data_IF_043460551362
#
_entry.id   IF_043460551362
#
_cell.length_a   1.000
_cell.length_b   1.000
_cell.length_c   1.000
_cell.angle_alpha   90.00
_cell.angle_beta   90.00
_cell.angle_gamma   90.00
#
_symmetry.space_group_name_H-M   'P 1'
#
loop_
_entity.id
_entity.type
_entity.pdbx_description
1 polymer ?
#
# COMPACT_ATOMS: atom_id res chain seq x y z
N UNK A 1 3.55 23.47 8.17
CA UNK A 1 3.44 23.22 6.49
C UNK A 1 2.27 23.99 6.23
N UNK A 2 2.02 24.21 4.35
CA UNK A 2 0.49 24.53 3.91
C UNK A 2 -0.45 24.34 4.69
N UNK A 3 -1.39 24.51 5.51
CA UNK A 3 -2.56 24.32 5.88
C UNK A 3 -3.07 23.54 4.58
N UNK A 4 -3.67 24.32 4.07
CA UNK A 4 -4.28 23.76 2.62
C UNK A 4 -3.91 23.14 1.69
N UNK A 5 -2.29 22.99 1.89
CA UNK A 5 -2.03 21.62 1.07
C UNK A 5 -2.09 20.17 1.71
N UNK A 6 -2.13 19.88 2.87
CA UNK A 6 -2.20 18.95 4.42
C UNK A 6 -3.27 18.44 4.30
N UNK A 7 -4.78 19.52 4.68
CA UNK A 7 -5.64 19.11 4.13
C UNK A 7 -6.57 18.57 2.73
N UNK A 8 -5.63 19.31 1.79
CA UNK A 8 -6.10 18.62 0.27
C UNK A 8 -6.06 16.73 0.42
N UNK A 9 -4.58 16.80 1.05
CA UNK A 9 -3.66 15.63 0.94
C UNK A 9 -4.50 14.60 1.73
N UNK A 10 -4.82 15.11 2.96
CA UNK A 10 -5.65 14.12 3.78
C UNK A 10 -6.78 14.02 3.14
N UNK A 11 -7.62 14.74 2.62
CA UNK A 11 -9.12 14.96 1.74
C UNK A 11 -9.16 13.85 0.82
N UNK A 12 -8.07 14.10 -0.22
CA UNK A 12 -7.58 13.30 -1.08
C UNK A 12 -7.62 11.33 -0.69
N UNK A 13 -7.12 11.33 0.52
CA UNK A 13 -6.42 9.66 1.39
C UNK A 13 -8.09 9.57 1.54
N UNK A 14 -8.25 10.20 2.39
CA UNK A 14 -9.73 9.91 2.72
C UNK A 14 -10.84 9.45 1.66
N UNK A 15 -11.11 10.07 0.94
CA UNK A 15 -11.75 9.93 -0.84
C UNK A 15 -11.30 8.75 -1.09
N UNK A 16 -10.03 8.03 -1.46
CA UNK A 16 -9.44 7.16 -1.81
C UNK A 16 -9.16 5.95 -0.88
N UNK A 17 -9.40 6.15 0.22
CA UNK A 17 -9.44 4.78 1.34
C UNK A 17 -11.31 4.17 1.07
N UNK A 18 -12.15 5.45 1.28
CA UNK A 18 -13.54 5.28 1.28
C UNK A 18 -13.48 4.21 -0.55
N UNK A 19 -13.41 4.85 -1.28
CA UNK A 19 -13.45 4.46 -2.25
C UNK A 19 -13.23 2.85 -2.73
N UNK A 20 -12.17 2.63 -2.55
CA UNK A 20 -11.52 1.58 -2.15
C UNK A 20 -12.23 0.62 -0.77
N UNK A 21 -12.38 0.96 -0.19
CA UNK A 21 -13.34 -0.15 0.84
C UNK A 21 -14.66 -0.22 0.26
N UNK A 22 -15.26 0.42 -0.72
CA UNK A 22 -16.76 0.49 -1.32
C UNK A 22 -16.24 -0.56 -2.50
N UNK A 23 -15.24 -0.03 -2.86
CA UNK A 23 -14.85 -1.13 -4.53
C UNK A 23 -13.39 -1.26 -4.56
N UNK A 24 -13.24 -2.84 -4.13
CA UNK A 24 -11.51 -2.87 -4.13
C UNK A 24 -11.22 -2.97 -5.21
N UNK A 25 -11.84 -2.87 -6.63
CA UNK A 25 -11.25 -3.00 -7.70
C UNK A 25 -10.40 -1.64 -8.47
N UNK A 26 -10.66 -0.71 -7.47
CA UNK A 26 -10.14 0.67 -7.86
C UNK A 26 -8.88 0.84 -7.41
N UNK A 27 -8.48 0.10 -6.04
CA UNK A 27 -7.13 -0.38 -5.77
C UNK A 27 -6.09 -1.27 -7.05
N UNK A 28 -6.95 -1.64 -8.10
CA UNK A 28 -6.30 -1.91 -8.98
C UNK A 28 -5.61 -3.69 -8.75
N UNK A 29 -4.73 -3.94 -9.76
CA UNK A 29 -3.61 -5.37 -9.05
C UNK A 29 -2.48 -5.45 -8.51
N UNK A 30 -2.64 -4.23 -8.07
CA UNK A 30 -1.07 -3.99 -7.04
C UNK A 30 -1.09 -4.94 -6.26
N UNK A 31 -0.03 -5.90 -5.75
CA UNK A 31 0.39 -6.90 -4.58
C UNK A 31 -0.68 -7.54 -4.96
N UNK A 32 -1.85 -8.25 -5.91
CA UNK A 32 -2.69 -9.46 -5.86
C UNK A 32 -1.62 -10.40 -6.46
N UNK A 33 -0.46 -10.51 -6.83
CA UNK A 33 0.80 -11.89 -7.10
C UNK A 33 1.21 -12.26 -5.60
N UNK A 34 1.26 -11.38 -4.71
CA UNK A 34 1.99 -11.29 -3.47
C UNK A 34 0.81 -11.85 -1.96
N UNK A 35 -0.32 -12.01 -2.17
CA UNK A 35 -1.22 -11.88 -1.42
C UNK A 35 -2.05 -13.25 -2.15
N UNK A 36 -2.84 -14.19 -0.96
CA UNK A 36 -3.75 -15.03 -1.66
C UNK A 36 -5.07 -14.45 -2.35
N UNK A 37 -5.28 -15.18 -3.69
CA UNK A 37 -6.31 -14.98 -4.38
C UNK A 37 -7.00 -14.44 -3.68
N UNK A 38 -7.66 -15.85 -2.37
CA UNK A 38 -9.39 -15.61 -1.78
C UNK A 38 -9.23 -14.38 -1.01
N UNK A 39 -8.05 -13.68 -0.04
CA UNK A 39 -8.09 -12.74 0.73
C UNK A 39 -7.43 -11.37 0.16
N UNK A 40 -7.31 -10.82 -1.46
CA UNK A 40 -7.35 -10.07 -2.00
C UNK A 40 -7.92 -9.12 -1.67
N UNK A 41 -9.56 -9.47 -2.04
CA UNK A 41 -10.62 -7.99 -1.77
C UNK A 41 -10.48 -7.58 -0.30
N UNK A 42 -10.22 -8.42 1.03
CA UNK A 42 -10.41 -8.18 2.07
C UNK A 42 -8.86 -6.92 1.95
N UNK A 43 -7.74 -7.90 1.69
CA UNK A 43 -6.50 -6.99 1.56
C UNK A 43 -6.26 -5.27 0.84
N UNK A 44 -6.94 -5.34 -0.29
CA UNK A 44 -8.25 -3.95 -0.24
C UNK A 44 -8.39 -3.24 0.41
N UNK A 45 -9.78 -3.96 0.83
CA UNK A 45 -10.18 -3.19 2.24
C UNK A 45 -9.44 -2.60 3.11
N UNK A 46 -8.30 -3.59 3.81
CA UNK A 46 -7.85 -3.52 4.69
C UNK A 46 -6.48 -2.18 4.64
N UNK A 47 -5.85 -1.58 3.08
CA UNK A 47 -4.93 -0.79 2.27
C UNK A 47 -6.25 0.15 2.26
N UNK A 48 -7.37 0.27 2.11
CA UNK A 48 -8.65 1.23 2.04
C UNK A 48 -8.69 1.80 3.70
N UNK A 49 -8.77 0.91 4.51
CA UNK A 49 -8.28 1.61 6.22
C UNK A 49 -7.43 2.02 6.09
N UNK A 50 -6.48 1.52 5.91
CA UNK A 50 -5.37 2.31 6.41
C UNK A 50 -4.94 3.89 5.55
N UNK A 51 -5.79 4.26 4.38
CA UNK A 51 -5.92 5.38 3.22
C UNK A 51 -7.16 6.15 4.60
N UNK A 52 -7.96 5.65 4.81
CA UNK A 52 -8.81 6.59 5.20
C UNK A 52 -8.48 6.94 6.91
N UNK A 53 -7.70 6.24 7.55
CA UNK A 53 -7.38 6.61 8.52
C UNK A 53 -6.30 7.57 9.17
N UNK A 54 -5.14 7.59 7.77
CA UNK A 54 -4.17 8.02 7.94
C UNK A 54 -4.34 9.28 7.27
N UNK A 55 -5.43 9.19 6.07
CA UNK A 55 -5.90 10.38 5.71
C UNK A 55 -6.73 11.58 6.77
N UNK A 56 -7.14 10.87 7.81
CA UNK A 56 -8.28 11.69 8.43
C UNK A 56 -7.14 12.08 9.64
N UNK A 57 -5.88 11.57 9.89
CA UNK A 57 -5.01 11.97 11.01
C UNK A 57 -4.76 13.19 10.20
N UNK A 58 -3.92 13.14 8.96
CA UNK A 58 -3.33 14.06 8.40
C UNK A 58 -4.34 15.84 8.44
N UNK A 59 -5.56 15.43 7.75
CA UNK A 59 -6.80 16.75 7.84
C UNK A 59 -6.56 17.26 8.92
N UNK A 60 -6.85 16.52 10.41
CA UNK A 60 -6.80 16.39 12.06
C UNK A 60 -5.91 17.74 11.99
N UNK A 61 -4.16 16.91 11.33
CA UNK A 61 -2.96 17.88 12.28
C UNK A 61 -3.07 19.01 11.38
N UNK A 62 -3.89 18.97 10.45
CA UNK A 62 -3.39 20.09 9.62
C UNK A 62 -4.48 21.66 10.01
N UNK A 63 -5.95 21.01 10.45
CA UNK A 63 -6.86 21.72 11.05
C UNK A 63 -6.37 21.93 12.42
N UNK A 64 -5.63 21.53 13.21
CA UNK A 64 -5.16 21.68 14.51
C UNK A 64 -3.78 23.15 14.43
N UNK A 65 -3.44 22.99 13.05
CA UNK A 65 -2.30 24.08 13.03
C UNK A 65 -2.62 25.24 12.76
N UNK A 66 -3.86 25.06 12.38
CA UNK A 66 -4.43 26.23 11.65
C UNK A 66 -4.75 27.08 12.67
N UNK A 67 -5.38 26.38 13.70
CA UNK A 67 -6.19 26.56 14.67
C UNK A 67 -4.98 27.30 16.15
N UNK A 68 -4.46 26.23 16.07
CA UNK A 68 -2.98 26.75 16.98
C UNK A 68 -1.39 26.10 16.42
N UNK A 69 -0.78 27.43 16.82
CA UNK A 69 0.91 27.38 16.80
C UNK A 69 1.57 25.99 16.65
N UNK A 70 1.67 24.68 16.03
CA UNK A 70 1.81 23.87 16.15
C UNK A 70 3.62 24.14 16.68
N UNK A 71 4.07 23.18 17.35
CA UNK A 71 5.69 23.69 17.22
C UNK A 71 6.26 21.85 16.38
N UNK A 72 7.41 21.81 16.06
CA UNK A 72 7.86 21.01 14.60
C UNK A 72 7.96 19.74 15.81
N UNK A 73 8.52 20.05 16.80
CA UNK A 73 8.50 18.41 17.39
C UNK A 73 7.15 18.15 17.40
N UNK A 74 6.14 18.32 18.10
CA UNK A 74 4.74 17.92 18.32
C UNK A 74 4.60 17.51 16.82
N UNK A 75 4.34 18.31 15.59
CA UNK A 75 4.54 17.85 14.49
C UNK A 75 4.50 16.14 14.08
N UNK A 76 6.21 16.19 14.29
CA UNK A 76 6.48 15.04 14.18
C UNK A 76 6.44 14.02 14.80
N UNK A 77 5.73 14.16 15.86
CA UNK A 77 5.14 12.93 17.20
C UNK A 77 3.67 12.66 16.59
N UNK A 78 3.30 13.51 16.01
CA UNK A 78 2.02 13.78 15.62
C UNK A 78 1.60 12.67 14.79
N UNK A 79 2.68 12.99 13.52
CA UNK A 79 2.46 12.04 12.51
C UNK A 79 3.74 10.49 13.03
N UNK A 80 4.29 10.27 13.39
CA UNK A 80 4.75 9.06 14.00
C UNK A 80 3.75 8.30 14.36
N UNK A 81 3.00 9.22 16.17
CA UNK A 81 2.29 8.40 16.38
C UNK A 81 0.63 7.73 15.73
N UNK A 82 0.44 8.99 14.72
CA UNK A 82 -0.81 8.69 13.91
C UNK A 82 -0.86 7.80 12.65
N UNK A 83 0.43 7.67 12.14
CA UNK A 83 0.90 6.40 11.04
C UNK A 83 0.88 5.32 11.95
N UNK A 84 1.46 5.32 12.65
CA UNK A 84 1.82 3.19 13.49
C UNK A 84 0.33 3.27 14.03
N UNK A 85 -0.64 3.96 14.43
CA UNK A 85 -2.03 3.52 14.54
C UNK A 85 -2.60 3.38 13.29
N UNK A 86 -2.56 3.86 12.10
CA UNK A 86 -2.65 3.88 11.19
C UNK A 86 -2.53 2.45 10.39
N UNK A 87 -1.11 1.66 10.99
CA UNK A 87 -0.42 1.16 10.03
C UNK A 87 -0.58 -0.47 10.44
N UNK A 88 -0.97 -0.28 12.44
CA UNK A 88 -0.57 -1.55 12.83
C UNK A 88 -1.60 -2.53 12.67
N UNK A 89 -2.91 -2.05 11.84
CA UNK A 89 -3.99 -3.14 11.81
C UNK A 89 -4.11 -3.80 10.56
N UNK A 90 -3.18 -2.84 9.87
CA UNK A 90 -2.86 -3.27 8.27
C UNK A 90 -1.97 -4.58 8.38
N UNK A 91 -0.77 -4.38 9.18
CA UNK A 91 0.75 -5.03 9.43
C UNK A 91 0.48 -6.20 10.32
N UNK A 92 -0.72 -6.04 11.22
CA UNK A 92 -1.31 -7.29 12.27
C UNK A 92 -2.24 -8.22 11.46
N UNK A 93 -3.60 -7.65 10.34
CA UNK A 93 -3.53 -8.87 9.23
C UNK A 93 -3.10 -9.18 8.50
N UNK A 94 -2.03 -8.61 8.16
CA UNK A 94 -0.94 -9.11 7.14
C UNK A 94 0.04 -10.20 7.52
N UNK A 95 0.13 -10.24 8.32
CA UNK A 95 0.88 -11.18 9.48
C UNK A 95 -0.09 -12.48 9.93
N UNK A 96 -0.99 -12.56 9.91
CA UNK A 96 -2.12 -13.61 10.82
C UNK A 96 -3.01 -14.29 9.40
N UNK A 97 -3.16 -13.55 8.45
CA UNK A 97 -3.43 -14.21 7.21
C UNK A 97 -2.49 -14.61 5.96
N UNK A 98 -1.57 -13.54 5.62
CA UNK A 98 -0.65 -13.66 4.21
C UNK A 98 0.39 -14.77 4.86
N UNK A 99 1.34 -14.16 6.15
CA UNK A 99 2.59 -14.60 6.77
C UNK A 99 4.10 -13.59 6.54
N UNK A 100 3.42 -12.67 5.73
CA UNK A 100 4.17 -11.62 5.52
C UNK A 100 4.59 -10.17 6.51
N UNK A 101 5.01 -9.45 7.34
CA UNK A 101 4.92 -8.81 7.85
C UNK A 101 4.63 -6.92 6.98
N UNK A 102 4.76 -6.90 6.10
CA UNK A 102 4.93 -5.91 5.77
C UNK A 102 4.14 -6.08 4.25
N UNK A 103 2.97 -4.40 4.25
CA UNK A 103 2.13 -4.92 3.46
C UNK A 103 2.11 -4.83 2.09
N UNK A 104 3.63 -4.35 1.56
CA UNK A 104 3.60 -4.30 0.47
C UNK A 104 4.70 -5.27 0.11
N UNK A 105 4.73 -6.13 0.08
CA UNK A 105 5.78 -7.50 -0.11
C UNK A 105 6.52 -7.01 -1.63
N UNK A 106 8.12 -7.78 -1.68
CA UNK A 106 8.49 -7.41 -2.95
C UNK A 106 7.80 -8.64 -3.60
N UNK A 107 7.24 -7.79 -4.68
CA UNK A 107 7.16 -8.88 -5.77
C UNK A 107 8.37 -9.24 -6.84
N UNK A 108 8.33 -9.87 -7.63
CA UNK A 108 9.43 -10.23 -8.39
C UNK A 108 8.36 -9.73 -9.69
N UNK A 109 9.44 -8.34 -10.24
CA UNK A 109 8.88 -7.68 -11.17
C UNK A 109 8.71 -8.62 -12.48
N UNK A 110 7.62 -8.32 -12.93
CA UNK A 110 7.36 -8.88 -14.52
C UNK A 110 8.75 -8.72 -15.49
N UNK A 111 9.18 -7.67 -15.88
CA UNK A 111 10.21 -7.91 -16.50
C UNK A 111 11.36 -9.12 -16.45
N UNK A 112 11.71 -9.40 -15.39
CA UNK A 112 12.47 -10.78 -14.52
C UNK A 112 12.11 -11.88 -14.61
N UNK A 113 10.77 -11.85 -14.47
CA UNK A 113 9.89 -13.06 -14.76
C UNK A 113 10.01 -13.23 -16.38
N UNK A 114 9.64 -12.46 -17.15
CA UNK A 114 9.86 -12.36 -18.19
C UNK A 114 11.10 -13.06 -19.33
N UNK A 115 11.88 -11.71 -18.80
CA UNK A 115 13.51 -12.49 -19.17
C UNK A 115 13.62 -13.75 -18.01
N UNK A 116 13.70 -14.67 -17.74
CA UNK A 116 13.36 -15.70 -16.73
C UNK A 116 13.22 -16.89 -18.27
N UNK A 117 11.60 -16.37 -18.57
CA UNK A 117 10.95 -17.49 -19.23
C UNK A 117 11.52 -17.75 -20.80
N UNK A 118 12.51 -16.28 -21.15
CA UNK A 118 12.96 -16.03 -22.29
C UNK A 118 14.14 -16.69 -22.65
N UNK A 119 14.69 -17.05 -21.61
CA UNK A 119 16.29 -17.89 -21.10
C UNK A 119 15.98 -18.92 -21.22
N UNK A 120 14.59 -20.03 -20.65
CA UNK A 120 14.35 -21.13 -20.82
C UNK A 120 13.72 -21.37 -21.96
N UNK A 121 13.22 -20.48 -22.62
CA UNK A 121 12.40 -21.37 -23.80
C UNK A 121 14.24 -20.96 -25.24
N UNK A 122 15.43 -20.45 -25.13
CA UNK A 122 16.44 -20.06 -25.59
C UNK A 122 17.14 -21.61 -24.96
N UNK A 123 17.07 -21.93 -24.22
CA UNK A 123 17.91 -23.34 -23.85
C UNK A 123 17.08 -24.49 -24.11
N UNK A 124 16.01 -24.35 -23.89
CA UNK A 124 15.01 -25.52 -24.64
C UNK A 124 15.47 -25.75 -26.33
N UNK A 125 15.37 -24.35 -26.77
CA UNK A 125 15.68 -24.27 -28.60
C UNK A 125 17.30 -24.87 -28.42
N UNK A 126 18.10 -24.59 -27.78
CA UNK A 126 19.11 -25.03 -28.16
C UNK A 126 19.48 -26.41 -27.87
N UNK A 127 18.76 -27.12 -26.56
CA UNK A 127 19.31 -28.41 -26.21
C UNK A 127 18.33 -29.12 -27.35
N UNK A 128 17.01 -28.93 -28.23
CA UNK A 128 16.41 -29.67 -28.94
C UNK A 128 17.23 -29.86 -30.66
N UNK A 129 18.02 -28.59 -30.54
CA UNK A 129 19.06 -28.45 -31.96
C UNK A 129 20.22 -28.77 -31.63
N UNK A 130 20.47 -29.46 -30.18
CA UNK A 130 22.11 -30.19 -30.05
C UNK A 130 21.63 -31.86 -30.20
N UNK A 131 20.23 -32.55 -29.65
CA UNK A 131 19.72 -33.81 -29.76
C UNK A 131 19.61 -34.43 -31.60
N UNK A 132 19.58 -33.15 -32.15
CA UNK A 132 19.15 -33.53 -34.04
C UNK A 132 20.26 -33.61 -34.75
#
# INVERSE_FOLDING_TARGET
MFFGFQLTCGLMMVFYGYSVMKNPRVWGDQGRQAVKAENFPEYCRQNGLFFLKAGLIMALIGALDALVSLSGALYVLLYLFGLAFSFYPLVKWCRENEGFSWPWPHVESEKKRIKKLRREQEQEQQGDSEKK
#
